data_IF_353642664860
#
_entry.id   IF_353642664860
#
_cell.length_a   1.000
_cell.length_b   1.000
_cell.length_c   1.000
_cell.angle_alpha   90.00
_cell.angle_beta   90.00
_cell.angle_gamma   90.00
#
_symmetry.space_group_name_H-M   'P 1'
#
loop_
_entity.id
_entity.type
_entity.pdbx_description
1 polymer ?
#
# COMPACT_ATOMS: atom_id res chain seq x y z
N UNK A 1 -20.96 -23.11 -13.80
CA UNK A 1 -20.40 -21.73 -14.71
C UNK A 1 -18.99 -22.12 -14.47
N UNK A 2 -18.42 -21.89 -15.41
CA UNK A 2 -16.98 -22.25 -15.48
C UNK A 2 -15.85 -21.36 -14.55
N UNK A 3 -14.62 -21.93 -14.18
CA UNK A 3 -13.89 -20.92 -13.29
C UNK A 3 -13.34 -19.73 -14.20
N UNK A 4 -13.25 -19.77 -15.45
CA UNK A 4 -12.74 -19.14 -16.34
C UNK A 4 -13.65 -18.31 -16.54
N UNK A 5 -15.22 -18.27 -16.53
CA UNK A 5 -15.88 -17.02 -16.94
C UNK A 5 -16.36 -16.93 -15.73
N UNK A 6 -16.03 -16.84 -14.11
CA UNK A 6 -16.07 -16.57 -13.05
C UNK A 6 -15.40 -15.21 -12.85
N UNK A 7 -13.96 -15.78 -13.39
CA UNK A 7 -12.53 -15.22 -13.50
C UNK A 7 -12.96 -13.76 -14.42
N UNK A 8 -13.26 -13.94 -15.26
CA UNK A 8 -13.88 -12.95 -16.07
C UNK A 8 -14.80 -12.05 -15.74
N UNK A 9 -15.76 -12.43 -15.14
CA UNK A 9 -16.66 -11.65 -14.43
C UNK A 9 -16.56 -10.27 -13.78
N UNK A 10 -15.15 -11.80 -12.60
CA UNK A 10 -14.35 -10.83 -11.71
C UNK A 10 -14.03 -9.58 -12.31
N UNK A 11 -12.66 -10.05 -13.29
CA UNK A 11 -11.48 -8.79 -13.67
C UNK A 11 -12.04 -7.68 -14.63
N UNK A 12 -13.52 -8.27 -14.84
CA UNK A 12 -14.50 -7.38 -15.88
C UNK A 12 -14.91 -6.17 -15.17
N UNK A 13 -15.45 -6.63 -13.55
CA UNK A 13 -15.90 -5.74 -12.80
C UNK A 13 -15.15 -4.98 -12.03
N UNK A 14 -13.98 -5.24 -12.13
CA UNK A 14 -12.39 -4.65 -11.43
C UNK A 14 -11.97 -3.94 -12.32
N UNK A 15 -11.77 -3.76 -13.52
CA UNK A 15 -11.10 -3.16 -14.58
C UNK A 15 -11.69 -2.08 -15.10
N UNK A 16 -13.41 -2.13 -14.88
CA UNK A 16 -14.21 -1.17 -15.76
C UNK A 16 -14.89 -0.49 -14.47
N UNK A 17 -14.87 -0.75 -13.59
CA UNK A 17 -15.97 -0.39 -12.20
C UNK A 17 -17.46 -0.38 -12.23
N UNK A 18 -18.03 -1.54 -13.29
CA UNK A 18 -18.70 -1.40 -13.65
C UNK A 18 -19.95 -2.39 -12.79
N UNK A 19 -21.09 -1.95 -13.05
CA UNK A 19 -22.27 -2.13 -11.99
C UNK A 19 -22.66 -3.77 -12.35
N UNK A 20 -23.30 -4.40 -11.49
CA UNK A 20 -23.72 -6.14 -11.58
C UNK A 20 -25.13 -5.89 -12.75
N UNK A 21 -25.69 -5.10 -12.52
CA UNK A 21 -26.90 -4.73 -13.82
C UNK A 21 -26.28 -4.53 -15.14
N UNK A 22 -24.54 -4.15 -15.52
CA UNK A 22 -24.32 -4.15 -16.79
C UNK A 22 -23.76 -5.42 -16.87
N UNK A 23 -23.25 -6.44 -15.82
CA UNK A 23 -22.43 -7.77 -16.09
C UNK A 23 -23.64 -8.83 -16.31
N UNK A 24 -25.14 -8.69 -15.86
CA UNK A 24 -26.16 -9.37 -16.04
C UNK A 24 -26.69 -9.36 -17.39
N UNK A 25 -26.20 -8.26 -18.61
CA UNK A 25 -26.55 -8.78 -19.86
C UNK A 25 -25.78 -9.06 -20.67
N UNK A 26 -24.04 -8.62 -19.94
CA UNK A 26 -23.58 -9.42 -20.50
C UNK A 26 -23.05 -10.49 -21.10
N UNK A 27 -23.10 -11.19 -19.77
CA UNK A 27 -23.16 -12.23 -19.27
C UNK A 27 -23.98 -13.32 -19.39
N UNK A 28 -25.21 -12.82 -19.89
CA UNK A 28 -26.46 -13.50 -19.53
C UNK A 28 -26.98 -14.48 -18.23
N UNK A 29 -26.16 -14.09 -17.03
CA UNK A 29 -26.55 -14.22 -15.87
C UNK A 29 -27.39 -13.55 -14.65
N UNK A 30 -27.59 -14.11 -14.18
CA UNK A 30 -29.02 -13.28 -13.14
C UNK A 30 -28.04 -12.67 -12.36
N UNK A 31 -28.39 -11.12 -11.48
CA UNK A 31 -27.18 -10.34 -10.45
C UNK A 31 -26.65 -10.94 -9.80
N UNK A 32 -27.65 -12.13 -9.31
CA UNK A 32 -27.35 -12.85 -8.06
C UNK A 32 -26.09 -13.86 -8.11
N UNK A 33 -26.44 -14.54 -9.53
CA UNK A 33 -25.63 -15.46 -9.49
C UNK A 33 -23.83 -14.48 -10.14
N UNK A 34 -24.32 -13.39 -10.43
CA UNK A 34 -22.88 -12.40 -10.91
C UNK A 34 -22.08 -11.73 -8.89
N UNK A 35 -23.36 -11.46 -8.38
CA UNK A 35 -23.11 -11.14 -6.99
C UNK A 35 -22.23 -12.66 -6.48
N UNK A 36 -22.78 -13.98 -6.44
CA UNK A 36 -22.22 -14.74 -5.56
C UNK A 36 -20.69 -15.03 -6.17
N UNK A 37 -20.68 -14.91 -7.84
CA UNK A 37 -19.63 -15.67 -8.24
C UNK A 37 -18.29 -14.29 -8.11
N UNK A 38 -18.66 -13.32 -8.40
CA UNK A 38 -17.55 -12.34 -7.67
C UNK A 38 -17.19 -12.56 -6.25
N UNK A 39 -17.96 -12.39 -5.38
CA UNK A 39 -17.67 -12.71 -3.80
C UNK A 39 -16.68 -14.44 -3.41
N UNK A 40 -17.27 -15.13 -4.32
CA UNK A 40 -16.15 -16.24 -4.64
C UNK A 40 -14.61 -16.36 -4.94
N UNK A 41 -14.50 -15.34 -6.22
CA UNK A 41 -13.33 -15.02 -6.78
C UNK A 41 -12.29 -14.19 -5.89
N UNK A 42 -13.59 -13.25 -5.25
CA UNK A 42 -12.74 -12.15 -4.86
C UNK A 42 -12.12 -12.70 -3.22
N UNK A 43 -12.48 -14.16 -2.70
CA UNK A 43 -12.40 -14.75 -1.35
C UNK A 43 -11.05 -15.62 -1.50
N UNK A 44 -11.03 -16.14 -3.03
CA UNK A 44 -9.67 -16.66 -3.43
C UNK A 44 -8.89 -15.85 -3.55
N UNK A 45 -8.97 -14.49 -4.11
CA UNK A 45 -7.53 -13.69 -4.49
C UNK A 45 -7.16 -13.04 -2.87
N UNK A 46 -7.98 -13.33 -2.02
CA UNK A 46 -8.00 -12.92 -0.75
C UNK A 46 -7.03 -13.75 -0.09
N UNK A 47 -7.31 -15.14 -0.51
CA UNK A 47 -6.28 -16.42 0.25
C UNK A 47 -5.32 -16.37 -0.63
N UNK A 48 -4.58 -15.99 -1.56
CA UNK A 48 -4.11 -16.21 -2.31
C UNK A 48 -2.86 -14.68 -2.05
N UNK A 49 -3.68 -14.19 -1.48
CA UNK A 49 -2.47 -12.65 -1.26
C UNK A 49 -0.73 -12.96 -0.37
N UNK A 50 -0.81 -13.66 0.52
CA UNK A 50 0.64 -14.33 0.25
C UNK A 50 1.85 -14.48 -0.66
N UNK A 51 1.11 -15.26 -1.89
CA UNK A 51 1.22 -15.19 -3.02
C UNK A 51 1.40 -14.09 -3.92
N UNK A 52 0.89 -13.17 -3.47
CA UNK A 52 0.63 -12.05 -4.80
C UNK A 52 1.79 -10.70 -4.08
N UNK A 53 2.02 -10.71 -2.63
CA UNK A 53 2.73 -9.84 -2.01
C UNK A 53 4.16 -10.23 -2.48
N UNK A 54 4.79 -9.33 -2.57
CA UNK A 54 6.53 -9.58 -2.40
C UNK A 54 7.06 -9.88 -1.40
N UNK A 55 7.90 -10.92 -1.01
CA UNK A 55 8.95 -10.97 0.02
C UNK A 55 9.81 -9.73 0.10
N UNK A 56 9.57 -9.14 1.49
CA UNK A 56 10.59 -7.83 1.70
C UNK A 56 12.10 -8.42 1.86
N UNK A 57 12.67 -7.66 0.37
CA UNK A 57 14.18 -8.12 0.51
C UNK A 57 15.36 -6.79 1.08
N UNK A 58 15.81 -6.38 1.73
CA UNK A 58 16.78 -5.50 1.91
C UNK A 58 18.07 -4.61 0.38
N UNK A 59 17.69 -3.56 0.44
CA UNK A 59 18.60 -3.12 -0.13
C UNK A 59 19.91 -3.68 -0.20
N UNK A 60 20.79 -4.31 -0.70
CA UNK A 60 22.12 -4.33 -0.46
C UNK A 60 22.68 -3.22 -0.09
N UNK A 61 23.83 -3.71 0.66
CA UNK A 61 24.85 -3.00 1.05
C UNK A 61 25.80 -2.03 -0.35
N UNK A 62 25.97 -3.38 -1.35
CA UNK A 62 26.90 -3.06 -2.35
C UNK A 62 26.05 -2.37 -3.51
N UNK A 63 24.85 -1.89 -3.46
CA UNK A 63 24.07 -1.52 -4.49
C UNK A 63 24.79 -0.45 -5.21
N UNK A 64 24.75 -1.10 -6.34
CA UNK A 64 25.23 0.15 -7.50
C UNK A 64 24.18 0.81 -7.95
N UNK A 65 22.63 1.20 -7.66
CA UNK A 65 22.12 1.49 -7.87
C UNK A 65 21.59 2.99 -7.60
N UNK A 66 21.86 4.08 -7.87
CA UNK A 66 21.99 5.41 -7.79
C UNK A 66 20.97 5.49 -6.77
N UNK A 67 19.45 5.49 -7.07
CA UNK A 67 18.27 5.45 -6.21
C UNK A 67 18.79 4.97 -4.61
N UNK A 68 18.97 3.94 -5.00
CA UNK A 68 18.42 3.28 -3.84
C UNK A 68 19.80 2.84 -2.96
N UNK A 69 21.38 2.97 -3.04
CA UNK A 69 22.40 2.61 -2.68
C UNK A 69 22.87 3.55 -1.24
N UNK A 70 21.61 4.75 -0.93
CA UNK A 70 21.88 5.66 0.07
C UNK A 70 20.80 4.33 0.97
N UNK A 71 20.04 3.85 0.98
CA UNK A 71 19.06 3.29 1.89
C UNK A 71 19.26 1.64 1.98
N UNK A 72 20.60 1.59 2.90
CA UNK A 72 21.35 -0.01 2.88
C UNK A 72 20.79 -0.26 4.23
N UNK A 73 20.07 -1.81 3.82
CA UNK A 73 19.16 -2.30 4.60
C UNK A 73 17.67 -2.29 4.50
N UNK A 74 17.41 -0.48 3.98
CA UNK A 74 16.08 -0.67 3.80
C UNK A 74 15.10 -1.77 3.01
N UNK A 75 14.37 -2.09 3.30
CA UNK A 75 13.06 -3.43 2.70
C UNK A 75 12.20 -2.56 2.16
N UNK A 76 11.85 -1.44 2.05
CA UNK A 76 10.66 -0.39 1.31
C UNK A 76 10.47 0.74 2.10
N UNK A 77 9.06 0.96 1.04
CA UNK A 77 9.04 2.53 1.84
C UNK A 77 6.87 1.84 2.12
N UNK A 78 6.95 2.46 3.61
CA UNK A 78 5.88 2.27 3.77
C UNK A 78 4.71 3.70 3.81
N UNK A 79 3.80 3.62 3.53
CA UNK A 79 2.87 4.75 3.25
C UNK A 79 1.20 4.42 3.81
N UNK A 80 0.01 5.74 4.27
CA UNK A 80 -0.76 5.61 3.75
C UNK A 80 -1.53 5.89 2.48
N UNK A 81 -3.05 5.29 2.43
CA UNK A 81 -3.87 5.97 1.49
C UNK A 81 -4.83 5.83 1.48
N UNK A 82 -6.10 6.65 1.28
CA UNK A 82 -7.62 6.97 1.41
C UNK A 82 -8.09 6.24 0.02
N UNK A 83 -8.95 5.39 0.13
CA UNK A 83 -9.75 4.73 -1.01
C UNK A 83 -10.88 4.94 -0.46
N UNK A 84 -11.66 5.37 -1.09
CA UNK A 84 -12.96 5.91 -1.32
C UNK A 84 -14.53 4.89 -1.23
N UNK A 85 -14.87 5.04 0.21
CA UNK A 85 -15.88 3.88 0.25
C UNK A 85 -17.20 4.60 0.64
N UNK A 86 -18.25 3.64 0.56
CA UNK A 86 -20.04 4.03 0.84
C UNK A 86 -20.07 3.08 1.89
N UNK A 87 -20.42 3.86 2.93
CA UNK A 87 -20.20 3.55 4.22
C UNK A 87 -22.07 4.16 4.81
N UNK A 88 -22.84 3.27 5.54
CA UNK A 88 -24.35 3.95 6.32
C UNK A 88 -23.72 5.48 6.59
N UNK A 89 -24.91 6.26 6.88
CA UNK A 89 -24.83 7.83 6.96
C UNK A 89 -24.01 7.79 8.80
N UNK A 90 -24.70 6.97 9.13
CA UNK A 90 -24.77 7.34 10.99
C UNK A 90 -22.80 6.92 11.00
N UNK A 91 -22.11 6.40 10.27
CA UNK A 91 -21.08 5.57 10.09
C UNK A 91 -20.07 6.80 9.60
N UNK A 92 -20.61 7.31 8.66
CA UNK A 92 -20.18 8.88 7.95
C UNK A 92 -19.03 9.40 8.48
N UNK A 93 -19.17 10.00 10.06
CA UNK A 93 -18.34 10.59 10.70
C UNK A 93 -17.33 9.98 11.00
N UNK A 94 -16.81 8.16 10.85
CA UNK A 94 -15.91 8.06 11.22
C UNK A 94 -14.75 7.96 10.18
N UNK A 95 -15.15 7.67 9.27
CA UNK A 95 -15.06 7.34 7.62
C UNK A 95 -14.40 8.69 6.76
N UNK A 96 -14.60 10.10 7.50
CA UNK A 96 -14.31 10.94 7.14
C UNK A 96 -13.23 11.59 7.36
N UNK A 97 -12.22 11.70 5.81
CA UNK A 97 -10.69 12.49 6.13
C UNK A 97 -10.59 13.65 6.21
N UNK A 98 -9.82 14.56 6.78
CA UNK A 98 -9.18 15.40 6.84
C UNK A 98 -9.62 16.58 5.41
N UNK A 99 -9.59 15.73 4.19
CA UNK A 99 -10.25 16.55 3.11
C UNK A 99 -11.51 16.30 3.03
N UNK A 100 -12.63 15.93 4.34
CA UNK A 100 -13.58 15.74 3.50
C UNK A 100 -14.57 14.41 3.29
N UNK A 101 -13.66 13.80 2.41
CA UNK A 101 -14.47 12.75 1.21
C UNK A 101 -14.36 11.44 2.55
N UNK A 102 -15.04 10.58 2.23
CA UNK A 102 -15.68 9.02 2.72
C UNK A 102 -14.51 8.36 2.01
N UNK A 103 -13.67 7.50 3.11
CA UNK A 103 -12.76 6.45 2.98
C UNK A 103 -12.01 5.79 4.01
N UNK A 104 -11.83 4.93 3.32
CA UNK A 104 -10.98 3.48 4.36
C UNK A 104 -9.81 4.30 4.83
N UNK A 105 -8.85 4.29 5.63
CA UNK A 105 -7.14 4.18 5.21
C UNK A 105 -6.70 3.03 5.10
N UNK A 106 -5.67 2.80 4.39
CA UNK A 106 -5.31 1.60 4.17
C UNK A 106 -3.89 1.77 4.09
N UNK A 107 -2.94 1.22 4.85
CA UNK A 107 -1.67 0.95 5.01
C UNK A 107 -0.98 0.43 4.16
N UNK A 108 -0.05 0.58 3.29
CA UNK A 108 0.84 -0.47 2.54
C UNK A 108 2.33 -0.43 2.53
N UNK A 109 2.94 -1.21 2.55
CA UNK A 109 4.64 -1.10 2.03
C UNK A 109 4.75 -1.48 0.36
N UNK A 110 5.65 -1.02 -0.39
CA UNK A 110 5.92 -1.06 -1.69
C UNK A 110 7.49 -1.17 -1.47
N UNK A 111 8.11 -2.76 -2.41
CA UNK A 111 9.27 -2.73 -2.52
C UNK A 111 10.22 -1.23 -3.77
N UNK A 112 11.55 -1.40 -3.73
CA UNK A 112 12.30 -0.06 -4.55
C UNK A 112 11.47 -0.45 -5.71
N UNK A 113 11.22 -1.41 -6.53
CA UNK A 113 10.32 -1.82 -7.56
C UNK A 113 8.79 -1.70 -7.76
N UNK A 114 8.75 -1.09 -6.90
CA UNK A 114 7.23 -0.54 -6.41
C UNK A 114 6.07 -1.88 -6.66
N UNK A 115 6.37 -3.00 -6.11
CA UNK A 115 5.93 -4.39 -5.79
C UNK A 115 5.25 -4.35 -4.22
N UNK A 116 3.85 -4.35 -4.14
CA UNK A 116 3.40 -4.44 -2.46
C UNK A 116 3.97 -5.59 -2.14
N UNK A 117 4.75 -4.97 -0.94
CA UNK A 117 5.08 -6.04 0.18
C UNK A 117 4.30 -6.63 0.92
N UNK A 118 3.66 -5.70 1.44
CA UNK A 118 2.58 -5.52 3.22
C UNK A 118 1.43 -5.02 2.59
N UNK A 119 0.10 -5.24 3.09
CA UNK A 119 -0.84 -4.11 2.64
C UNK A 119 -2.02 -4.56 4.03
N UNK A 120 -2.42 -3.24 4.58
CA UNK A 120 -3.78 -3.70 5.54
C UNK A 120 -4.63 -2.16 4.86
N UNK A 121 -5.65 -3.19 5.16
CA UNK A 121 -6.86 -2.22 4.57
C UNK A 121 -8.27 -2.47 5.96
N UNK A 122 -8.68 -1.42 5.93
CA UNK A 122 -10.07 -1.60 6.46
C UNK A 122 -10.12 -0.68 7.73
N UNK A 123 -9.72 0.61 7.63
CA UNK A 123 -9.15 1.75 8.83
C UNK A 123 -10.36 2.31 8.58
N UNK A 124 -10.62 3.03 9.71
CA UNK A 124 -11.69 4.51 9.20
C UNK A 124 -10.61 6.00 8.80
N UNK A 125 -11.08 6.51 7.80
CA UNK A 125 -10.38 7.48 7.18
C UNK A 125 -10.34 9.21 8.01
N UNK A 126 -10.88 8.74 8.87
CA UNK A 126 -10.54 9.66 10.41
C UNK A 126 -8.93 9.41 10.89
N UNK A 127 -8.67 8.20 11.51
CA UNK A 127 -7.43 7.44 12.05
C UNK A 127 -6.59 7.84 10.95
N UNK A 128 -5.51 8.74 12.20
CA UNK A 128 -4.24 9.16 11.49
C UNK A 128 -2.98 7.83 10.93
N UNK A 129 -2.45 7.58 9.88
CA UNK A 129 -1.75 6.65 9.77
C UNK A 129 -0.32 6.11 10.77
N UNK A 130 -0.01 6.98 11.30
CA UNK A 130 0.70 6.57 12.82
C UNK A 130 0.10 5.87 13.94
N UNK A 131 -1.36 5.92 13.60
CA UNK A 131 -2.04 4.96 14.99
C UNK A 131 -2.17 3.60 14.09
N UNK A 132 -2.78 3.66 12.92
CA UNK A 132 -2.79 2.78 11.90
C UNK A 132 -1.58 1.46 11.99
N UNK A 133 -0.12 1.96 12.03
CA UNK A 133 0.60 1.55 12.24
C UNK A 133 1.00 1.18 13.43
N UNK A 134 0.67 1.44 14.46
CA UNK A 134 1.01 1.49 15.79
C UNK A 134 0.10 -0.13 16.30
N UNK A 135 -1.25 0.45 15.85
CA UNK A 135 -2.16 -0.75 16.07
C UNK A 135 -1.73 -2.14 15.15
N UNK A 136 -1.04 -2.17 13.93
CA UNK A 136 -0.66 -3.29 13.37
C UNK A 136 0.33 -3.52 13.97
N UNK A 137 1.57 -2.89 14.30
CA UNK A 137 2.67 -3.28 15.31
C UNK A 137 2.58 -4.17 16.26
N UNK A 138 1.12 -4.53 17.15
CA UNK A 138 0.41 -4.70 18.22
C UNK A 138 -0.02 -6.08 17.40
N UNK A 139 -0.09 -5.97 16.65
CA UNK A 139 -1.28 -7.67 16.09
C UNK A 139 0.13 -8.98 16.33
N UNK A 140 -0.32 -10.14 16.29
CA UNK A 140 1.06 -11.24 16.23
C UNK A 140 0.99 -11.52 15.14
N UNK A 141 0.38 -11.05 13.94
CA UNK A 141 0.58 -10.89 12.43
C UNK A 141 0.48 -9.84 11.99
N UNK A 142 0.86 -9.07 12.21
CA UNK A 142 1.34 -7.84 11.57
C UNK A 142 2.99 -7.61 11.38
N UNK A 143 2.90 -6.72 10.68
CA UNK A 143 3.84 -6.08 10.08
C UNK A 143 5.22 -6.28 10.92
N UNK A 144 6.10 -7.02 10.30
CA UNK A 144 7.66 -7.59 11.08
C UNK A 144 8.69 -7.17 10.15
N UNK A 145 9.40 -6.06 11.04
CA UNK A 145 10.75 -5.84 10.98
C UNK A 145 12.06 -6.49 11.40
N UNK A 146 12.59 -7.25 10.45
CA UNK A 146 13.57 -7.89 11.07
C UNK A 146 15.10 -6.72 11.39
N UNK A 147 15.73 -7.25 11.92
CA UNK A 147 17.05 -6.37 12.52
C UNK A 147 18.35 -7.20 11.71
N UNK A 148 18.93 -6.20 10.84
CA UNK A 148 19.43 -5.14 11.05
C UNK A 148 18.31 -4.01 10.27
N UNK A 149 17.21 -4.58 9.82
CA UNK A 149 16.45 -3.48 8.56
C UNK A 149 15.55 -2.81 9.12
N UNK A 150 14.71 -1.74 8.37
CA UNK A 150 13.99 -0.71 8.50
C UNK A 150 12.87 -0.19 6.97
N UNK A 151 11.72 -0.02 7.25
CA UNK A 151 11.32 0.33 6.30
C UNK A 151 11.18 2.08 6.41
N UNK A 152 11.28 2.69 5.00
CA UNK A 152 11.15 3.79 5.10
C UNK A 152 9.64 4.71 5.06
N UNK A 153 9.60 5.90 5.83
CA UNK A 153 8.30 6.41 6.05
C UNK A 153 7.78 7.70 5.79
N UNK A 154 6.76 8.25 5.58
CA UNK A 154 6.55 9.26 5.23
C UNK A 154 6.77 10.32 7.15
N UNK A 155 7.46 11.80 6.44
CA UNK A 155 7.02 11.98 7.58
C UNK A 155 6.16 12.29 8.80
N UNK A 156 4.99 12.59 8.25
CA UNK A 156 3.74 12.26 9.14
C UNK A 156 4.01 11.09 9.94
N UNK A 157 4.89 9.84 10.38
CA UNK A 157 5.76 9.19 10.69
C UNK A 157 6.22 9.16 12.29
N UNK A 158 6.47 8.40 13.23
CA UNK A 158 7.45 8.11 14.51
C UNK A 158 8.37 8.20 14.06
N UNK A 159 9.60 8.30 14.00
CA UNK A 159 11.08 7.40 14.02
C UNK A 159 11.26 6.49 14.99
N UNK A 160 11.43 5.38 14.75
CA UNK A 160 11.60 4.25 16.13
C UNK A 160 12.02 3.39 15.27
N UNK A 161 12.51 1.94 16.11
CA UNK A 161 13.19 0.54 15.59
C UNK A 161 12.38 0.31 14.88
N UNK A 162 13.35 0.20 13.44
CA UNK A 162 12.71 -0.95 12.33
C UNK A 162 11.99 0.60 11.32
N UNK A 163 11.61 2.00 11.37
CA UNK A 163 10.91 2.99 11.11
C UNK A 163 12.26 3.98 10.70
N UNK A 164 12.17 4.53 9.42
CA UNK A 164 12.82 5.83 9.16
C UNK A 164 12.27 6.84 8.65
N UNK A 165 11.78 7.84 9.23
CA UNK A 165 11.18 9.06 8.31
C UNK A 165 12.24 9.71 8.08
N UNK A 166 12.16 10.87 7.02
CA UNK A 166 12.67 11.84 6.86
C UNK A 166 13.30 13.03 8.19
N UNK A 167 14.12 13.88 8.13
CA UNK A 167 14.57 14.77 9.63
C UNK A 167 13.39 15.87 8.56
N UNK A 168 12.74 16.01 9.60
CA UNK A 168 11.68 17.23 9.51
C UNK A 168 12.56 18.90 9.11
N UNK A 169 12.10 19.32 8.07
CA UNK A 169 12.53 20.65 8.20
C UNK A 169 13.90 20.65 7.22
N UNK A 170 14.37 19.50 6.95
CA UNK A 170 15.58 19.02 6.20
C UNK A 170 15.16 18.87 4.87
N UNK A 171 15.65 19.44 3.56
CA UNK A 171 15.26 19.41 2.34
C UNK A 171 16.30 18.24 1.68
N UNK A 172 16.25 17.09 1.35
CA UNK A 172 16.49 15.49 0.87
C UNK A 172 16.65 16.15 -0.41
N UNK A 173 17.39 16.18 -1.36
CA UNK A 173 17.58 15.30 -2.79
C UNK A 173 17.17 17.16 -4.05
N UNK A 174 17.40 18.11 -3.81
CA UNK A 174 16.98 19.11 -4.82
C UNK A 174 18.19 19.43 -5.83
N UNK A 175 19.13 18.53 -6.37
CA UNK A 175 20.03 18.70 -6.94
C UNK A 175 20.08 17.72 -7.80
N UNK A 176 20.23 16.27 -7.26
CA UNK A 176 20.23 15.15 -7.98
C UNK A 176 19.00 15.04 -8.92
N UNK A 177 17.84 15.38 -8.66
CA UNK A 177 16.53 14.94 -10.08
C UNK A 177 16.69 16.43 -10.57
N UNK A 178 18.07 17.50 -10.86
CA UNK A 178 18.02 18.68 -11.45
C UNK A 178 19.29 17.72 -12.39
N UNK A 179 20.00 17.15 -11.64
CA UNK A 179 21.50 16.92 -12.09
C UNK A 179 21.41 15.90 -13.56
N UNK A 180 20.55 16.02 -14.18
CA UNK A 180 21.34 15.62 -15.69
C UNK A 180 22.23 16.79 -16.42
N UNK A 181 22.63 17.50 -15.43
CA UNK A 181 24.01 18.78 -15.94
C UNK A 181 24.43 18.78 -14.75
N UNK A 182 25.56 18.20 -14.38
CA UNK A 182 26.69 18.60 -13.73
C UNK A 182 27.20 17.98 -12.52
N UNK A 183 28.36 17.64 -12.28
CA UNK A 183 28.32 16.82 -11.10
C UNK A 183 29.02 17.26 -9.46
N UNK A 184 29.10 16.68 -8.61
CA UNK A 184 29.88 16.89 -6.71
C UNK A 184 29.80 17.68 -6.56
N UNK A 185 29.67 17.37 -5.36
CA UNK A 185 30.07 17.59 -3.87
C UNK A 185 29.90 16.18 -3.02
N UNK A 186 30.51 16.09 -2.57
CA UNK A 186 30.40 15.12 -1.01
C UNK A 186 30.37 15.51 -0.22
N UNK A 187 29.33 15.43 0.97
CA UNK A 187 29.39 15.26 2.56
C UNK A 187 29.11 14.39 2.88
N UNK A 188 29.44 13.38 3.50
CA UNK A 188 29.55 12.22 4.22
C UNK A 188 28.66 12.94 5.44
N UNK A 189 27.32 12.13 5.77
CA UNK A 189 27.02 12.05 7.30
C UNK A 189 26.26 10.76 7.54
N UNK A 190 26.83 10.06 8.62
CA UNK A 190 26.09 9.03 9.05
C UNK A 190 26.51 8.96 10.50
N UNK A 191 26.19 10.02 11.13
CA UNK A 191 25.72 9.50 13.14
C UNK A 191 24.41 9.06 13.27
#
# INVERSE_FOLDING_TARGET
>A
MDIDEQVAIFLHIIAHNVKNRVMICRFYRSGETISRHFSRVCNAVIRLHSHLLKKPQPIPEASTDHRWKWFKNCLGALDGTYIKCLVLLEEKPRYRTRKGEIATNVLWVCSPDMQFIFVLPGWEGSVADGRVLRDDLDRPHGLKVPRPCYYSVDAGYTNGEGFLAPYRGQRYHLNDLRDGHQQLRQKNYIT
#
